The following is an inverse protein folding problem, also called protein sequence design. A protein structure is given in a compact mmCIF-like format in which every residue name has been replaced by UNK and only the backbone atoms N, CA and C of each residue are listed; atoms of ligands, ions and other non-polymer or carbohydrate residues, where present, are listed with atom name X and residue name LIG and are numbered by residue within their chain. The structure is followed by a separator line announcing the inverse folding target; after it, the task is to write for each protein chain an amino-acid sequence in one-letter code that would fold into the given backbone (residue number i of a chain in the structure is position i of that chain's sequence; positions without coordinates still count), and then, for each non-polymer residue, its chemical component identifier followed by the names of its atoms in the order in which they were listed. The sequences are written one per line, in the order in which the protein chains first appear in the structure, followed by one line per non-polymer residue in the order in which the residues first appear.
data_IF_120966801223
#
_entry.id   IF_120966801223
#
_cell.length_a   1.000
_cell.length_b   1.000
_cell.length_c   1.000
_cell.angle_alpha   90.00
_cell.angle_beta   90.00
_cell.angle_gamma   90.00
#
_symmetry.space_group_name_H-M   'P 1'
#
loop_
_entity.id
_entity.type
_entity.pdbx_description
1 polymer ?
#
# COMPACT_ATOMS: atom_id res chain seq x y z
N UNK A 1 12.42 52.40 12.26
CA UNK A 1 11.46 52.33 11.71
C UNK A 1 11.53 51.28 10.44
N UNK A 2 10.98 50.11 10.80
CA UNK A 2 11.10 49.88 9.58
C UNK A 2 10.68 49.81 8.19
N UNK A 3 11.50 50.53 7.27
CA UNK A 3 11.01 50.80 5.37
C UNK A 3 9.79 49.19 5.15
N UNK A 4 9.35 49.65 4.99
CA UNK A 4 8.52 49.10 4.13
C UNK A 4 8.45 49.17 2.95
N UNK A 5 8.14 48.48 1.88
CA UNK A 5 8.11 48.68 0.12
C UNK A 5 6.71 48.41 -0.14
N UNK A 6 5.27 49.03 -0.25
CA UNK A 6 4.45 48.49 -1.00
C UNK A 6 4.56 46.68 -1.56
N UNK A 7 5.76 46.78 -2.63
CA UNK A 7 6.04 45.50 -3.73
C UNK A 7 6.77 44.63 -2.65
N UNK A 8 6.66 44.48 -1.80
CA UNK A 8 7.19 43.70 -0.67
C UNK A 8 5.96 42.51 -0.01
N UNK A 9 5.12 43.85 0.11
CA UNK A 9 3.73 42.95 0.50
C UNK A 9 3.21 42.38 -0.59
N UNK A 10 2.99 43.05 -1.70
CA UNK A 10 2.40 42.37 -2.84
C UNK A 10 3.27 41.20 -3.58
N UNK A 11 4.25 40.86 -3.38
CA UNK A 11 4.63 39.63 -3.97
C UNK A 11 4.44 38.74 -2.63
N UNK A 12 4.31 38.88 -1.22
CA UNK A 12 4.01 37.91 -0.12
C UNK A 12 2.68 37.54 -0.60
N UNK A 13 2.09 38.50 -1.09
CA UNK A 13 0.30 38.41 -1.27
C UNK A 13 0.02 37.85 -2.29
N UNK A 14 0.67 37.78 -3.34
CA UNK A 14 0.91 37.09 -4.50
C UNK A 14 1.04 35.72 -4.61
N UNK A 15 2.09 34.91 -3.79
CA UNK A 15 2.70 34.02 -3.56
C UNK A 15 0.99 32.79 -2.81
N UNK A 16 0.52 33.32 -1.56
CA UNK A 16 -0.55 32.91 -0.94
C UNK A 16 -1.89 32.98 -1.62
N UNK A 17 -1.70 34.49 -2.65
CA UNK A 17 -3.51 33.96 -3.49
C UNK A 17 -2.52 33.02 -4.70
N UNK A 18 -1.71 32.38 -4.71
CA UNK A 18 -1.34 31.50 -5.92
C UNK A 18 -2.03 30.51 -5.14
N UNK A 19 -1.46 30.05 -3.90
CA UNK A 19 -1.86 28.89 -2.98
C UNK A 19 -3.17 28.68 -2.89
N UNK A 20 -3.54 29.66 -2.53
CA UNK A 20 -5.26 29.79 -2.67
C UNK A 20 -5.80 29.43 -3.80
N UNK A 21 -5.55 29.82 -4.81
CA UNK A 21 -6.24 29.73 -6.04
C UNK A 21 -5.59 28.31 -6.82
N UNK A 22 -5.14 27.39 -5.98
CA UNK A 22 -4.44 25.85 -6.07
C UNK A 22 -3.23 26.12 -7.02
N UNK A 23 -2.83 27.04 -7.79
CA UNK A 23 -1.47 27.32 -8.71
C UNK A 23 0.16 27.15 -7.52
N UNK A 24 0.78 26.65 -8.33
CA UNK A 24 2.17 26.54 -7.38
C UNK A 24 2.89 27.90 -7.42
N UNK A 25 2.82 28.00 -6.09
CA UNK A 25 3.95 29.13 -5.99
C UNK A 25 5.17 29.26 -6.28
N UNK A 26 5.74 30.36 -7.16
CA UNK A 26 7.65 30.74 -6.66
C UNK A 26 7.53 30.98 -5.83
N UNK A 27 8.86 30.98 -5.69
CA UNK A 27 9.67 31.66 -4.20
C UNK A 27 9.78 33.31 -4.86
N UNK A 28 9.88 34.30 -3.91
CA UNK A 28 10.17 35.90 -3.87
C UNK A 28 11.84 35.79 -3.95
N UNK A 29 12.18 36.69 -5.08
CA UNK A 29 13.34 36.99 -5.04
C UNK A 29 13.49 38.07 -4.81
N UNK A 30 14.19 38.55 -3.81
CA UNK A 30 15.14 40.05 -3.28
C UNK A 30 15.64 40.84 -4.38
N UNK A 31 16.55 41.98 -4.45
CA UNK A 31 17.18 42.12 -4.93
C UNK A 31 19.09 42.01 -4.33
N UNK A 32 19.86 41.44 -5.04
CA UNK A 32 21.22 41.13 -4.25
C UNK A 32 21.69 42.41 -3.24
N UNK A 33 21.41 43.34 -3.49
CA UNK A 33 21.54 44.59 -3.01
C UNK A 33 20.31 45.63 -1.89
N UNK A 34 19.63 44.51 -1.43
CA UNK A 34 18.29 44.16 -0.44
C UNK A 34 18.93 44.36 1.09
N UNK A 35 18.73 45.23 1.97
CA UNK A 35 19.18 45.71 3.23
C UNK A 35 19.25 44.12 4.01
N UNK A 36 20.02 43.91 4.96
CA UNK A 36 19.05 43.07 5.85
C UNK A 36 18.61 43.32 7.35
N UNK A 37 17.37 42.90 6.91
CA UNK A 37 16.49 43.66 7.77
C UNK A 37 15.70 42.31 8.27
N UNK A 38 14.52 42.88 8.72
CA UNK A 38 13.26 41.60 9.31
C UNK A 38 12.43 41.43 7.47
N UNK A 39 12.21 42.12 6.41
CA UNK A 39 11.30 41.73 5.12
C UNK A 39 12.37 40.90 4.67
N UNK A 40 13.58 40.37 4.56
CA UNK A 40 14.83 39.85 3.95
C UNK A 40 14.80 38.07 4.97
N UNK A 41 14.39 38.57 6.26
CA UNK A 41 14.28 37.50 7.03
C UNK A 41 12.82 36.51 6.84
N UNK A 42 11.60 37.74 7.25
CA UNK A 42 10.36 37.22 6.65
C UNK A 42 10.13 36.51 5.20
N UNK A 43 10.86 37.28 4.01
CA UNK A 43 11.24 36.37 2.58
C UNK A 43 11.74 34.91 2.76
N UNK A 44 12.76 35.07 3.48
CA UNK A 44 13.39 33.60 3.77
C UNK A 44 12.42 33.07 4.42
N UNK A 45 11.72 32.99 5.51
CA UNK A 45 10.68 32.38 5.98
C UNK A 45 9.86 31.80 4.99
N UNK A 46 9.00 32.71 4.56
CA UNK A 46 8.37 32.55 3.38
C UNK A 46 9.13 31.71 2.25
N UNK A 47 9.94 31.41 1.64
CA UNK A 47 10.34 30.88 0.78
C UNK A 47 10.94 29.54 1.24
N UNK A 48 11.40 29.02 2.40
CA UNK A 48 11.20 27.98 3.11
C UNK A 48 10.08 27.58 3.07
N UNK A 49 8.53 28.58 3.65
CA UNK A 49 7.41 27.54 3.60
C UNK A 49 7.28 27.29 1.86
N UNK A 50 7.55 28.12 0.89
CA UNK A 50 7.09 27.72 -0.28
C UNK A 50 7.27 26.59 -0.88
N UNK A 51 8.95 26.25 -0.40
CA UNK A 51 10.13 24.96 -0.88
C UNK A 51 8.89 23.73 -0.01
N UNK A 52 8.73 23.66 1.23
CA UNK A 52 8.00 22.58 1.61
C UNK A 52 6.37 22.35 1.54
N UNK A 53 5.79 23.52 0.90
CA UNK A 53 4.60 23.34 0.83
C UNK A 53 4.38 22.81 -1.13
N UNK A 54 5.17 22.99 -1.98
CA UNK A 54 5.30 22.39 -2.92
C UNK A 54 6.11 21.07 -2.61
N UNK A 55 6.55 20.41 -2.05
CA UNK A 55 7.78 19.12 -2.01
C UNK A 55 5.99 18.19 -1.24
N UNK A 56 4.92 18.98 -0.04
CA UNK A 56 4.18 18.43 0.20
C UNK A 56 3.14 18.15 -0.59
N UNK A 57 2.34 19.25 -1.55
CA UNK A 57 1.80 18.84 -2.58
C UNK A 57 1.76 17.85 -3.22
N UNK A 58 3.48 17.97 -4.32
CA UNK A 58 3.41 17.09 -4.91
C UNK A 58 3.46 15.66 -4.27
N UNK A 59 3.68 15.66 -3.05
CA UNK A 59 3.83 13.87 -2.62
C UNK A 59 2.73 13.21 -2.09
N UNK A 60 1.51 14.37 -2.17
CA UNK A 60 0.30 14.44 -1.77
C UNK A 60 -0.29 13.92 -3.26
N UNK A 61 0.06 14.32 -4.74
CA UNK A 61 -0.38 13.81 -5.78
C UNK A 61 -0.23 12.36 -6.33
N UNK A 62 1.46 12.41 -5.89
CA UNK A 62 1.59 10.94 -6.24
C UNK A 62 0.68 9.90 -5.04
N UNK A 63 0.92 9.94 -4.06
CA UNK A 63 0.44 9.23 -3.37
C UNK A 63 -1.32 8.96 -3.57
N UNK A 64 -1.92 10.17 -4.15
CA UNK A 64 -3.33 10.03 -4.54
C UNK A 64 -3.67 9.04 -5.97
N UNK A 65 -2.80 9.41 -6.47
CA UNK A 65 -1.96 8.53 -8.42
C UNK A 65 -1.72 6.99 -7.75
N UNK A 66 -1.84 6.72 -6.38
CA UNK A 66 -1.45 5.45 -5.92
C UNK A 66 0.01 5.06 -5.95
N UNK A 67 0.97 5.74 -6.49
CA UNK A 67 2.47 6.10 -6.10
C UNK A 67 3.15 6.00 -5.13
N UNK A 68 3.88 5.20 -4.70
CA UNK A 68 4.48 4.85 -3.69
C UNK A 68 5.80 4.33 -3.70
N UNK A 69 6.65 4.95 -4.60
CA UNK A 69 7.93 4.18 -4.57
C UNK A 69 8.71 5.58 -5.28
N UNK A 70 8.58 6.75 -4.66
CA UNK A 70 9.09 7.85 -5.16
C UNK A 70 9.94 8.35 -3.77
N UNK A 71 11.53 9.26 -3.95
CA UNK A 71 11.78 9.55 -2.49
C UNK A 71 10.89 10.11 -1.27
N UNK A 72 10.90 9.79 0.05
CA UNK A 72 10.29 10.13 0.76
C UNK A 72 10.80 11.94 0.91
N UNK A 73 9.77 12.44 1.26
CA UNK A 73 10.08 14.10 1.96
C UNK A 73 11.16 14.34 2.84
N UNK A 74 11.91 15.44 2.97
CA UNK A 74 13.01 16.05 3.28
C UNK A 74 12.14 16.36 4.39
N UNK A 75 11.38 17.73 4.33
CA UNK A 75 10.80 18.10 5.01
C UNK A 75 10.87 17.36 6.78
N UNK A 76 10.69 18.14 7.44
CA UNK A 76 10.37 18.33 9.31
C UNK A 76 9.48 18.78 9.96
N UNK A 77 8.77 19.13 9.09
CA UNK A 77 6.80 19.60 9.72
C UNK A 77 6.33 18.28 10.21
N UNK A 78 5.22 18.53 11.02
CA UNK A 78 4.22 17.21 11.11
C UNK A 78 3.85 17.07 9.99
N UNK A 79 3.44 17.47 9.18
CA UNK A 79 2.34 17.08 7.81
C UNK A 79 3.53 16.16 7.09
N UNK A 80 4.86 16.57 6.95
CA UNK A 80 5.67 15.87 5.87
C UNK A 80 5.89 14.67 6.89
N UNK A 81 6.54 14.30 8.47
CA UNK A 81 6.50 12.97 9.04
C UNK A 81 5.00 12.30 8.94
N UNK A 82 3.95 12.97 8.80
CA UNK A 82 2.45 12.28 8.51
C UNK A 82 2.54 11.01 6.89
N UNK A 83 2.83 12.09 6.20
CA UNK A 83 2.96 11.69 4.61
C UNK A 83 4.14 10.30 4.36
N UNK A 84 5.06 10.90 5.20
CA UNK A 84 5.99 9.99 5.14
C UNK A 84 5.68 8.60 5.74
N UNK A 85 4.80 8.73 7.21
CA UNK A 85 4.33 7.75 7.64
C UNK A 85 3.11 6.64 6.83
N UNK A 86 2.58 7.54 6.27
CA UNK A 86 1.17 6.65 5.37
C UNK A 86 2.52 6.04 4.39
N UNK A 87 3.20 6.86 3.68
CA UNK A 87 3.58 6.48 2.46
C UNK A 87 4.31 5.13 2.73
N UNK A 88 5.12 4.93 3.81
CA UNK A 88 5.67 3.62 4.57
C UNK A 88 4.79 2.52 4.62
N UNK A 89 3.32 3.13 5.29
CA UNK A 89 2.00 1.99 5.45
C UNK A 89 1.48 1.82 4.03
N UNK A 90 1.44 2.22 3.04
CA UNK A 90 1.43 2.27 1.74
C UNK A 90 2.19 1.08 1.05
N UNK A 91 3.16 1.27 1.37
CA UNK A 91 4.67 0.01 0.47
C UNK A 91 3.79 -1.22 1.81
N UNK A 92 4.17 -0.98 2.95
CA UNK A 92 4.09 -2.72 3.86
C UNK A 92 2.75 -3.21 3.39
N UNK A 93 1.48 -2.57 3.38
CA UNK A 93 0.12 -3.10 3.01
C UNK A 93 0.51 -3.52 1.32
N UNK A 94 1.14 -2.91 0.52
CA UNK A 94 1.08 -3.34 -0.49
C UNK A 94 2.12 -4.84 -0.42
N UNK A 95 3.17 -4.54 0.30
CA UNK A 95 4.09 -6.04 0.36
C UNK A 95 3.07 -7.38 1.24
N UNK A 96 2.79 -6.42 1.97
CA UNK A 96 1.49 -7.48 2.61
C UNK A 96 0.78 -8.47 1.79
N UNK A 97 -0.24 -7.58 0.92
CA UNK A 97 -1.19 -7.97 0.23
C UNK A 97 -0.64 -9.10 -0.70
N UNK A 98 0.59 -8.93 -1.52
CA UNK A 98 1.10 -9.31 -2.56
C UNK A 98 1.77 -10.61 -1.64
N UNK A 99 2.24 -11.19 -0.12
CA UNK A 99 2.64 -12.02 0.31
C UNK A 99 1.21 -13.22 0.76
N UNK A 100 0.10 -12.44 0.72
CA UNK A 100 -1.00 -13.15 0.92
C UNK A 100 -1.64 -13.50 -0.44
N UNK A 101 -1.50 -12.92 -1.50
CA UNK A 101 -1.78 -13.74 -2.86
C UNK A 101 -0.65 -14.64 -3.28
N UNK A 102 0.37 -14.73 -2.90
CA UNK A 102 1.34 -16.07 -3.52
C UNK A 102 1.04 -17.15 -1.72
N UNK A 103 -0.11 -16.79 -1.26
CA UNK A 103 -0.31 -17.88 -0.12
C UNK A 103 0.04 -17.65 1.09
N UNK A 104 0.70 -16.74 1.80
CA UNK A 104 1.25 -16.71 2.96
C UNK A 104 0.26 -15.56 3.70
N UNK A 105 -0.86 -16.11 4.59
CA UNK A 105 -1.80 -15.78 5.11
C UNK A 105 -0.99 -15.36 6.27
N UNK A 106 0.14 -15.56 6.56
CA UNK A 106 0.83 -15.58 8.20
C UNK A 106 1.23 -13.63 8.34
N UNK A 107 1.26 -12.99 7.31
CA UNK A 107 1.35 -11.62 7.15
C UNK A 107 0.12 -11.03 7.91
N UNK A 108 0.24 -9.68 8.40
CA UNK A 108 -1.01 -8.81 9.22
C UNK A 108 -0.70 -7.84 9.29
N UNK A 109 -1.51 -6.82 9.18
CA UNK A 109 -1.58 -5.24 9.03
C UNK A 109 -1.60 -4.97 10.48
N UNK A 110 -1.06 -3.71 10.87
CA UNK A 110 -1.57 -3.31 12.01
C UNK A 110 -1.46 -1.50 12.35
N UNK A 111 -1.46 -1.14 11.08
CA UNK A 111 -1.88 0.09 10.87
C UNK A 111 -2.69 0.19 10.04
N UNK A 112 -3.60 1.87 10.55
CA UNK A 112 -4.66 2.17 9.69
C UNK A 112 -5.69 1.98 9.67
N UNK A 113 -5.51 1.46 11.34
CA UNK A 113 -6.82 1.59 13.01
C UNK A 113 -8.10 0.08 11.73
N UNK A 114 -9.53 0.74 11.92
CA UNK A 114 -10.35 -0.23 11.01
C UNK A 114 -10.20 -0.85 9.83
N UNK A 115 -9.56 -0.27 9.04
CA UNK A 115 -9.04 -0.50 8.14
C UNK A 115 -8.63 -1.85 7.76
N UNK A 116 -7.35 -2.03 8.88
CA UNK A 116 -6.26 -3.23 9.30
C UNK A 116 -7.50 -4.41 9.94
N UNK A 117 -8.27 -4.34 10.49
CA UNK A 117 -8.87 -4.88 11.25
C UNK A 117 -10.22 -6.06 10.13
N UNK A 118 -10.25 -4.90 9.06
CA UNK A 118 -11.46 -5.33 8.05
C UNK A 118 -10.27 -6.49 6.84
N UNK A 119 -9.00 -5.79 6.90
CA UNK A 119 -8.19 -6.55 5.44
C UNK A 119 -7.68 -8.08 6.26
N UNK A 120 -7.23 -7.61 7.78
CA UNK A 120 -7.23 -9.17 8.04
C UNK A 120 -8.14 -10.20 8.80
N UNK A 121 -9.41 -9.52 8.91
CA UNK A 121 -10.42 -10.53 8.82
C UNK A 121 -10.74 -11.59 7.69
N UNK A 122 -10.22 -10.56 6.52
CA UNK A 122 -10.80 -10.79 4.71
C UNK A 122 -9.51 -11.65 4.60
N UNK A 123 -8.28 -11.30 5.12
CA UNK A 123 -7.51 -12.42 5.25
C UNK A 123 -7.19 -13.52 5.63
N UNK A 124 -7.70 -14.01 7.23
CA UNK A 124 -8.20 -14.78 7.62
C UNK A 124 -8.95 -15.51 7.22
N UNK A 125 -10.25 -15.09 7.03
CA UNK A 125 -11.11 -15.90 5.83
C UNK A 125 -10.58 -16.70 4.65
N UNK A 126 -9.60 -16.00 3.99
CA UNK A 126 -9.22 -16.29 3.19
C UNK A 126 -8.18 -18.08 3.46
N UNK A 127 -7.44 -17.48 4.30
CA UNK A 127 -6.52 -19.02 5.06
C UNK A 127 -7.62 -20.03 5.26
N UNK A 128 -8.90 -19.88 5.53
CA UNK A 128 -9.64 -20.92 6.58
C UNK A 128 -10.45 -21.60 5.07
N UNK A 129 -10.75 -21.01 4.12
CA UNK A 129 -10.90 -21.18 3.20
C UNK A 129 -10.61 -22.09 2.29
N UNK A 130 -8.75 -21.89 2.29
CA UNK A 130 -7.86 -22.38 1.73
C UNK A 130 -7.51 -23.88 2.28
N UNK A 131 -7.58 -23.60 3.68
CA UNK A 131 -7.26 -24.70 4.56
C UNK A 131 -8.53 -26.31 4.19
N UNK A 132 -9.51 -25.43 4.35
CA UNK A 132 -10.94 -26.49 3.82
C UNK A 132 -10.37 -26.47 2.86
N UNK A 133 -10.12 -26.27 1.27
CA UNK A 133 -10.44 -26.75 0.39
C UNK A 133 -9.37 -27.77 0.44
N UNK A 134 -8.23 -27.30 0.68
CA UNK A 134 -6.82 -28.65 1.05
C UNK A 134 -7.28 -30.32 1.58
N UNK A 135 -7.89 -29.96 2.33
CA UNK A 135 -8.55 -30.52 3.65
C UNK A 135 -10.00 -31.57 2.72
N UNK A 136 -10.64 -31.03 1.94
CA UNK A 136 -11.36 -31.90 1.24
C UNK A 136 -11.21 -32.50 0.15
N UNK A 137 -9.80 -31.81 -0.74
CA UNK A 137 -8.97 -32.51 -1.48
C UNK A 137 -8.19 -34.06 -1.03
N UNK A 138 -7.65 -33.72 -0.12
CA UNK A 138 -6.88 -34.75 0.68
C UNK A 138 -7.98 -36.36 1.13
N UNK A 139 -9.05 -35.29 1.11
CA UNK A 139 -10.32 -36.46 1.87
C UNK A 139 -10.77 -37.20 0.04
N UNK A 140 -11.05 -36.16 -0.92
CA UNK A 140 -11.12 -37.24 -2.18
C UNK A 140 -10.26 -37.91 -2.91
N UNK A 141 -8.97 -37.24 -2.76
CA UNK A 141 -7.78 -38.39 -3.00
C UNK A 141 -8.17 -39.87 -2.16
N UNK A 142 -8.24 -39.71 -0.69
CA UNK A 142 -8.13 -40.76 -0.20
C UNK A 142 -8.87 -41.65 -0.27
N UNK A 143 -10.60 -41.56 -0.41
CA UNK A 143 -11.74 -42.07 -1.35
C UNK A 143 -11.63 -42.27 -3.17
N UNK A 144 -10.92 -41.76 -3.64
CA UNK A 144 -10.62 -42.29 -5.36
C UNK A 144 -9.44 -43.65 -5.07
N UNK A 145 -8.10 -43.58 -4.04
CA UNK A 145 -7.62 -44.82 -3.54
C UNK A 145 -8.09 -46.02 -2.95
N UNK A 146 -9.32 -45.65 -2.12
CA UNK A 146 -10.43 -46.71 -2.09
C UNK A 146 -11.11 -47.99 -2.98
N UNK A 147 -11.73 -46.39 -3.35
CA UNK A 147 -12.32 -47.02 -4.80
C UNK A 147 -11.31 -47.98 -5.50
N UNK A 148 -10.04 -47.86 -5.85
CA UNK A 148 -9.41 -48.29 -6.96
C UNK A 148 -9.00 -49.57 -6.14
N UNK A 149 -8.95 -50.01 -5.22
CA UNK A 149 -8.54 -50.83 -4.45
C UNK A 149 -9.61 -52.02 -4.21
N UNK A 150 -10.95 -51.43 -4.03
CA UNK A 150 -12.06 -51.96 -4.25
C UNK A 150 -12.36 -52.49 -5.40
N UNK A 151 -12.35 -51.80 -6.45
CA UNK A 151 -12.59 -52.44 -7.34
C UNK A 151 -11.73 -53.54 -8.46
N UNK A 152 -10.06 -53.18 -7.90
CA UNK A 152 -9.38 -54.50 -8.09
C UNK A 152 -9.52 -55.37 -7.61
N UNK A 153 -9.67 -55.71 -6.54
CA UNK A 153 -10.60 -56.82 -5.05
C UNK A 153 -11.62 -57.47 -6.29
N UNK A 154 -12.56 -56.86 -6.80
CA UNK A 154 -13.59 -57.24 -7.24
C UNK A 154 -12.97 -57.90 -8.88
N UNK A 155 -12.28 -57.44 -9.58
CA UNK A 155 -11.58 -57.88 -10.45
C UNK A 155 -11.25 -59.32 -10.36
N UNK A 156 -10.04 -59.67 -9.31
CA UNK A 156 -9.37 -60.54 -9.07
C UNK A 156 -10.84 -61.36 -8.98
N UNK A 157 -11.49 -61.18 -7.96
CA UNK A 157 -13.12 -62.45 -7.33
C UNK A 157 -13.31 -62.60 -8.35
N UNK A 158 -13.91 -61.81 -10.22
CA UNK A 158 -14.48 -61.99 -11.23
C UNK A 158 -13.64 -63.18 -11.88
N UNK A 159 -12.49 -62.97 -12.21
CA UNK A 159 -11.54 -63.97 -12.80
C UNK A 159 -11.37 -65.14 -11.89
N UNK A 160 -11.03 -65.17 -10.53
CA UNK A 160 -11.84 -66.53 -9.95
C UNK A 160 -12.43 -66.98 -10.32
N UNK A 161 -13.49 -66.50 -9.95
CA UNK A 161 -15.09 -67.30 -10.77
C UNK A 161 -15.23 -67.54 -11.55
N UNK A 162 -14.63 -66.91 -12.68
CA UNK A 162 -14.45 -67.66 -14.37
C UNK A 162 -13.58 -68.74 -14.68
N UNK A 163 -12.18 -68.84 -13.99
CA UNK A 163 -11.55 -70.11 -13.51
C UNK A 163 -12.24 -71.63 -13.50
N UNK A 164 -12.79 -70.83 -11.68
CA UNK A 164 -13.30 -72.12 -11.15
C UNK A 164 -14.51 -72.84 -12.27
N UNK A 165 -15.45 -71.79 -13.34
CA UNK A 165 -16.75 -72.32 -13.93
C UNK A 165 -16.25 -72.84 -15.15
N UNK A 166 -14.37 -72.67 -15.75
CA UNK A 166 -14.17 -73.25 -16.74
C UNK A 166 -13.80 -74.95 -16.21
N UNK A 167 -13.35 -74.93 -15.19
CA UNK A 167 -12.98 -76.29 -14.45
C UNK A 167 -13.83 -77.20 -14.40
N UNK A 168 -14.84 -76.79 -14.15
CA UNK A 168 -16.55 -77.69 -13.96
C UNK A 168 -17.22 -78.26 -15.00
N UNK A 169 -16.07 -78.11 -16.14
CA UNK A 169 -17.03 -78.48 -18.11
C UNK A 169 -15.89 -79.56 -18.78
#
# INVERSE_FOLDING_TARGET
MLQVNEDDIDRVTAVFAAILNGKKPDTIVLPHDYPDNEIRQMTDYINRFIDEYNETTETVYQLSNGEINFESLKGKTKISQSLKALQASLKHLTWTTKQIANGDFGHKVDFMGEFSEAFNSMAEQLDNAFKERVKTMEKLQSQVVELRKAQRAMLNILEDLKEAKSDTK
#
